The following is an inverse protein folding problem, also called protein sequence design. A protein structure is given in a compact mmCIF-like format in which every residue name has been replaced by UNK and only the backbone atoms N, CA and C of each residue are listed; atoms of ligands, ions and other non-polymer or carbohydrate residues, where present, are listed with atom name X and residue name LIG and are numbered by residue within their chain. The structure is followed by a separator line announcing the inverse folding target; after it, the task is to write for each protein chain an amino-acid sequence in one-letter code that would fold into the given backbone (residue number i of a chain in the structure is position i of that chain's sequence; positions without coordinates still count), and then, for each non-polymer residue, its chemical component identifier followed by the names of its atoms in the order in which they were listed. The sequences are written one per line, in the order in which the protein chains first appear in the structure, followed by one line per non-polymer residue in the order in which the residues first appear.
data_IF_032245799656
#
_entry.id   IF_032245799656
#
_cell.length_a   1.000
_cell.length_b   1.000
_cell.length_c   1.000
_cell.angle_alpha   90.00
_cell.angle_beta   90.00
_cell.angle_gamma   90.00
#
_symmetry.space_group_name_H-M   'P 1'
#
loop_
_entity.id
_entity.type
_entity.pdbx_description
1 polymer ?
#
# COMPACT_ATOMS: atom_id res chain seq x y z
N UNK A 1 30.03 13.78 10.15
CA UNK A 1 30.13 12.66 10.47
C UNK A 1 28.22 12.59 10.15
N UNK A 2 28.31 12.19 8.89
CA UNK A 2 26.95 12.24 7.87
C UNK A 2 25.79 11.35 8.33
N UNK A 3 24.88 11.25 9.07
CA UNK A 3 23.61 10.66 9.24
C UNK A 3 23.15 9.34 8.16
N UNK A 4 23.74 9.85 7.24
CA UNK A 4 23.68 8.68 6.06
C UNK A 4 23.67 7.00 5.93
N UNK A 5 23.93 6.44 7.43
CA UNK A 5 24.28 4.80 6.94
C UNK A 5 22.98 4.16 8.32
N UNK A 6 22.15 4.41 8.54
CA UNK A 6 21.00 4.09 9.49
C UNK A 6 19.68 3.94 9.06
N UNK A 7 19.66 3.99 7.55
CA UNK A 7 18.31 4.27 6.82
C UNK A 7 18.23 3.13 5.67
N UNK A 8 18.66 1.94 6.11
CA UNK A 8 18.07 0.44 5.92
C UNK A 8 17.58 -0.13 6.34
N UNK A 9 16.42 -0.12 5.96
CA UNK A 9 15.43 -1.36 6.31
C UNK A 9 13.82 -0.65 6.68
N UNK A 10 13.32 0.04 7.40
CA UNK A 10 12.39 0.36 7.65
C UNK A 10 11.55 1.48 7.38
N UNK A 11 10.93 1.38 5.94
CA UNK A 11 10.17 2.33 5.27
C UNK A 11 9.01 1.68 5.44
N UNK A 12 8.37 2.51 5.25
CA UNK A 12 6.30 2.23 4.40
C UNK A 12 6.52 1.99 3.12
N UNK A 13 5.41 0.32 3.12
CA UNK A 13 4.86 -0.07 1.70
C UNK A 13 3.38 0.36 1.47
N UNK A 14 3.27 0.00 0.34
CA UNK A 14 1.56 0.23 0.00
C UNK A 14 1.70 -1.74 -0.68
N UNK A 15 0.55 -2.25 -0.23
CA UNK A 15 0.29 -3.31 -1.09
C UNK A 15 -0.98 -3.83 -1.59
N UNK A 16 -1.42 -4.10 -2.68
CA UNK A 16 -2.85 -3.74 -3.53
C UNK A 16 -2.94 -5.87 -3.75
N UNK A 17 -4.14 -5.69 -3.19
CA UNK A 17 -4.63 -7.41 -2.98
C UNK A 17 -4.91 -8.10 -4.28
N UNK A 18 -4.34 -8.34 -5.71
CA UNK A 18 -5.24 -8.69 -6.26
C UNK A 18 -6.19 -7.51 -6.94
N UNK A 19 -5.51 -6.53 -7.24
CA UNK A 19 -6.04 -5.39 -8.20
C UNK A 19 -7.05 -5.91 -9.25
N UNK A 20 -8.22 -5.12 -9.59
CA UNK A 20 -9.45 -5.00 -10.39
C UNK A 20 -9.31 -4.15 -11.70
N UNK A 21 -9.14 -3.12 -11.40
CA UNK A 21 -8.97 -1.72 -12.09
C UNK A 21 -7.63 -1.39 -12.30
N UNK A 22 -7.05 -1.15 -13.79
CA UNK A 22 -5.77 -1.03 -13.91
C UNK A 22 -5.91 0.74 -13.78
N UNK A 23 -7.06 1.59 -13.69
CA UNK A 23 -6.59 2.97 -13.47
C UNK A 23 -6.34 3.20 -11.93
N UNK A 24 -6.31 2.53 -11.12
CA UNK A 24 -6.25 2.03 -9.76
C UNK A 24 -4.51 1.84 -9.71
N UNK A 25 -4.65 0.72 -10.27
CA UNK A 25 -3.26 0.43 -10.03
C UNK A 25 -1.58 1.70 -10.51
N UNK A 26 -2.42 2.16 -11.74
CA UNK A 26 -1.78 3.47 -12.28
C UNK A 26 -1.99 4.27 -11.46
N UNK A 27 -2.81 4.81 -11.04
CA UNK A 27 -2.65 5.59 -9.68
C UNK A 27 -1.90 5.36 -8.66
N UNK A 28 -1.68 3.92 -7.83
CA UNK A 28 -0.97 3.79 -6.68
C UNK A 28 0.36 3.73 -7.49
N UNK A 29 0.74 3.33 -8.21
CA UNK A 29 2.59 3.99 -8.75
C UNK A 29 2.55 4.84 -8.61
N UNK A 30 2.14 5.99 -9.08
CA UNK A 30 2.17 7.44 -9.15
C UNK A 30 2.22 7.93 -7.53
N UNK A 31 1.33 7.51 -6.71
CA UNK A 31 1.26 7.82 -5.31
C UNK A 31 2.44 7.03 -4.29
N UNK A 32 2.72 6.09 -4.92
CA UNK A 32 3.93 5.40 -4.06
C UNK A 32 5.55 6.01 -4.95
N UNK A 33 5.38 6.67 -6.05
CA UNK A 33 6.52 7.65 -6.39
C UNK A 33 6.90 8.73 -6.10
N UNK A 34 5.46 9.53 -6.03
CA UNK A 34 5.62 10.70 -5.18
C UNK A 34 6.39 10.99 -3.39
N UNK A 35 5.38 9.88 -3.21
CA UNK A 35 5.95 9.35 -1.62
C UNK A 35 7.14 8.64 -1.11
N UNK A 36 7.85 7.73 -2.14
CA UNK A 36 9.21 7.61 -2.10
C UNK A 36 8.85 6.25 -1.10
N UNK A 37 7.80 5.45 -1.56
CA UNK A 37 7.38 4.29 -1.44
C UNK A 37 7.12 3.29 -2.14
N UNK A 38 8.10 2.05 -1.25
CA UNK A 38 7.22 0.45 -2.61
C UNK A 38 5.80 0.02 -2.83
N UNK A 39 5.81 -0.31 -3.78
CA UNK A 39 4.51 -0.81 -4.06
C UNK A 39 4.62 -2.26 -4.55
N UNK A 40 4.22 -2.99 -3.55
CA UNK A 40 3.57 -4.40 -3.60
C UNK A 40 2.61 -4.52 -4.62
N UNK A 41 2.91 -5.44 -5.72
CA UNK A 41 0.98 -6.09 -6.47
C UNK A 41 1.51 -7.28 -6.09
N UNK A 42 0.26 -7.83 -5.51
CA UNK A 42 0.01 -8.96 -5.22
C UNK A 42 -0.91 -9.49 -6.45
N UNK A 43 -0.82 -10.38 -7.68
CA UNK A 43 -1.44 -11.34 -8.39
C UNK A 43 -2.50 -12.55 -7.97
N UNK A 44 -3.29 -12.78 -8.63
CA UNK A 44 -3.65 -12.53 -10.25
C UNK A 44 -4.94 -11.25 -10.01
N UNK A 45 -4.10 -10.05 -11.48
CA UNK A 45 -5.04 -9.26 -11.35
C UNK A 45 -6.02 -9.60 -12.54
N UNK A 46 -6.97 -8.50 -12.39
CA UNK A 46 -8.36 -9.09 -13.22
C UNK A 46 -8.25 -8.29 -14.21
N UNK A 47 -7.06 -7.88 -14.86
CA UNK A 47 -6.48 -7.66 -16.19
C UNK A 47 -4.89 -7.90 -16.46
N UNK A 48 -4.31 -8.25 -17.39
CA UNK A 48 -3.16 -8.45 -18.02
C UNK A 48 -1.99 -7.70 -17.38
N UNK A 49 -1.59 -7.99 -16.70
CA UNK A 49 -0.12 -7.02 -16.13
C UNK A 49 1.46 -7.77 -16.71
N UNK A 50 2.06 -7.14 -17.30
CA UNK A 50 3.72 -7.29 -17.97
C UNK A 50 4.16 -5.82 -17.30
N UNK A 51 5.74 -6.18 -17.49
CA UNK A 51 6.35 -5.48 -17.75
C UNK A 51 5.94 -3.95 -18.26
N UNK A 52 5.74 -4.14 -19.64
CA UNK A 52 5.46 -3.26 -20.69
C UNK A 52 3.66 -2.38 -19.78
N UNK A 53 3.03 -3.21 -19.38
CA UNK A 53 2.23 -2.51 -18.98
C UNK A 53 1.86 -1.13 -17.68
N UNK A 54 3.23 -2.12 -16.79
CA UNK A 54 3.58 -1.42 -15.66
C UNK A 54 4.23 -0.12 -16.22
N UNK A 55 5.26 -0.41 -17.28
CA UNK A 55 5.79 0.84 -17.68
C UNK A 55 4.95 1.89 -17.94
N UNK A 56 4.10 1.45 -18.89
CA UNK A 56 3.03 2.03 -19.57
C UNK A 56 2.08 2.63 -18.33
N UNK A 57 1.47 2.82 -17.37
CA UNK A 57 0.86 2.94 -16.50
C UNK A 57 1.58 3.66 -15.38
N UNK A 58 3.07 3.95 -15.57
CA UNK A 58 4.17 4.42 -14.61
C UNK A 58 4.69 5.56 -15.52
N UNK A 59 3.98 6.17 -16.86
CA UNK A 59 4.80 6.69 -17.43
C UNK A 59 5.49 7.82 -17.26
N UNK A 60 5.42 8.67 -16.46
CA UNK A 60 6.02 9.49 -16.03
C UNK A 60 6.80 10.04 -15.36
N UNK A 61 6.86 8.74 -14.47
CA UNK A 61 7.18 8.19 -12.71
C UNK A 61 7.79 6.59 -12.71
N UNK A 62 8.05 5.68 -14.13
CA UNK A 62 8.66 4.65 -13.92
C UNK A 62 10.07 4.75 -13.42
N UNK A 63 11.08 5.64 -13.38
CA UNK A 63 12.46 5.48 -12.98
C UNK A 63 12.34 5.65 -11.13
N UNK A 64 11.29 6.96 -10.89
CA UNK A 64 10.76 6.77 -9.28
C UNK A 64 10.33 5.58 -8.68
N UNK A 65 9.45 4.84 -9.36
CA UNK A 65 8.92 3.88 -8.84
C UNK A 65 9.25 2.30 -8.36
N UNK A 66 9.69 2.25 -7.08
CA UNK A 66 9.57 0.68 -6.78
C UNK A 66 8.58 -0.65 -6.70
N UNK A 67 7.97 -0.86 -7.73
CA UNK A 67 7.14 -1.53 -8.30
C UNK A 67 7.51 -3.56 -7.92
N UNK A 68 7.15 -4.19 -6.72
CA UNK A 68 7.26 -5.17 -6.64
C UNK A 68 6.33 -6.58 -7.18
N UNK A 69 6.62 -7.27 -7.82
CA UNK A 69 5.40 -8.17 -8.42
C UNK A 69 5.04 -9.59 -7.98
N UNK A 70 4.32 -10.10 -6.90
CA UNK A 70 4.26 -11.10 -6.18
C UNK A 70 3.17 -12.15 -7.30
N UNK A 71 3.77 -13.48 -7.26
CA UNK A 71 2.87 -14.27 -8.14
C UNK A 71 1.18 -14.65 -7.73
N UNK A 72 1.36 -14.25 -6.35
CA UNK A 72 0.41 -15.02 -5.23
C UNK A 72 0.46 -14.32 -4.19
N UNK A 73 -0.73 -14.41 -3.29
CA UNK A 73 -0.55 -13.63 -1.86
C UNK A 73 0.46 -14.74 -1.13
N UNK A 74 0.55 -16.37 -1.24
CA UNK A 74 1.27 -17.37 -0.74
C UNK A 74 2.86 -16.48 -0.65
N UNK A 75 3.38 -16.24 -2.25
CA UNK A 75 4.63 -15.64 -2.53
C UNK A 75 4.89 -14.47 -1.85
N UNK A 76 3.97 -13.55 -1.74
CA UNK A 76 3.79 -12.36 -0.83
C UNK A 76 4.60 -12.34 0.63
N UNK A 77 3.59 -13.44 1.00
CA UNK A 77 4.02 -13.15 2.65
C UNK A 77 5.21 -14.22 2.50
N UNK A 78 5.86 -14.75 1.48
CA UNK A 78 7.08 -14.89 1.93
C UNK A 78 8.08 -14.13 1.65
N UNK A 79 8.17 -13.10 1.42
CA UNK A 79 9.19 -11.86 0.45
C UNK A 79 9.39 -11.49 1.80
N UNK A 80 10.71 -10.84 1.85
CA UNK A 80 11.76 -10.17 2.93
C UNK A 80 10.87 -9.34 3.26
N UNK A 81 10.79 -8.12 2.72
CA UNK A 81 9.76 -7.06 2.74
C UNK A 81 8.35 -7.38 3.76
N UNK A 82 7.70 -8.09 3.56
CA UNK A 82 6.72 -8.67 4.41
C UNK A 82 7.23 -9.20 5.41
N UNK A 83 8.17 -9.50 5.76
CA UNK A 83 8.98 -10.27 6.96
C UNK A 83 9.11 -8.94 7.82
N UNK A 84 9.50 -7.95 7.22
CA UNK A 84 10.38 -6.79 8.56
C UNK A 84 9.07 -5.67 9.30
N UNK A 85 8.21 -5.83 8.64
CA UNK A 85 7.14 -4.77 9.12
C UNK A 85 5.62 -5.67 9.79
N UNK A 86 4.72 -4.73 10.17
CA UNK A 86 3.33 -5.44 10.28
C UNK A 86 2.50 -5.17 9.12
N UNK A 87 1.61 -5.77 9.00
CA UNK A 87 0.42 -6.10 7.88
C UNK A 87 -0.54 -5.13 8.06
N UNK A 88 -0.91 -4.13 7.67
CA UNK A 88 -2.25 -2.88 7.78
C UNK A 88 -3.14 -3.31 7.24
N UNK A 89 -4.11 -4.21 7.12
CA UNK A 89 -5.31 -4.15 6.51
C UNK A 89 -5.96 -3.35 6.10
N UNK A 90 -6.52 -2.40 5.29
CA UNK A 90 -8.02 -1.69 5.45
C UNK A 90 -8.76 -2.58 4.99
N UNK A 91 -9.96 -2.28 5.71
CA UNK A 91 -11.02 -2.63 6.01
C UNK A 91 -12.39 -2.12 6.51
N UNK A 92 -13.73 -2.65 6.62
CA UNK A 92 -14.74 -2.00 7.00
C UNK A 92 -15.17 -3.46 8.35
N UNK A 93 -14.40 -4.83 7.80
CA UNK A 93 -15.19 -5.87 8.89
C UNK A 93 -13.86 -5.95 10.03
N UNK A 94 -14.81 -5.78 11.39
CA UNK A 94 -13.79 -6.21 12.68
C UNK A 94 -12.50 -5.10 12.94
N UNK A 95 -12.56 -3.63 12.25
CA UNK A 95 -10.81 -2.66 12.22
C UNK A 95 -11.44 -1.49 12.83
N UNK A 96 -10.85 -1.23 13.32
CA UNK A 96 -10.72 0.32 14.19
C UNK A 96 -10.39 1.46 13.09
N UNK A 97 -10.82 3.01 14.12
CA UNK A 97 -10.78 4.04 12.79
C UNK A 97 -9.17 4.31 13.12
N UNK A 98 -9.31 4.55 11.45
CA UNK A 98 -7.65 5.20 11.50
C UNK A 98 -7.41 6.03 12.89
N UNK A 99 -7.42 7.03 12.99
CA UNK A 99 -7.79 8.52 13.51
C UNK A 99 -6.90 7.62 15.31
N UNK A 100 -7.37 6.23 15.46
CA UNK A 100 -6.80 5.53 16.76
C UNK A 100 -5.62 4.91 17.01
N UNK A 101 -5.15 4.64 15.28
CA UNK A 101 -4.20 3.85 15.28
C UNK A 101 -2.83 4.46 15.47
N UNK A 102 -1.52 3.95 15.86
CA UNK A 102 -0.49 4.02 15.83
C UNK A 102 0.34 3.37 15.20
N UNK A 103 0.64 4.12 13.69
CA UNK A 103 1.85 3.48 12.83
C UNK A 103 3.34 3.10 13.62
N UNK A 104 3.62 2.05 12.76
CA UNK A 104 5.16 1.83 13.11
C UNK A 104 6.25 2.18 11.66
N UNK A 105 7.09 2.66 11.91
CA UNK A 105 8.04 2.41 10.37
C UNK A 105 8.52 1.08 9.89
N UNK A 106 8.36 0.79 9.35
CA UNK A 106 8.11 -0.58 8.16
C UNK A 106 6.88 -1.41 7.92
N UNK A 107 5.42 -0.52 8.44
CA UNK A 107 4.26 -1.43 8.29
C UNK A 107 4.25 -0.87 6.84
N UNK A 108 3.25 -2.34 6.31
CA UNK A 108 3.02 -2.36 4.89
C UNK A 108 1.14 -1.92 5.17
N UNK A 109 0.66 -1.27 4.38
CA UNK A 109 -0.90 -0.58 3.91
C UNK A 109 -1.37 -1.64 3.00
N UNK A 110 -2.28 -2.63 3.16
CA UNK A 110 -2.55 -3.18 2.31
C UNK A 110 -4.44 -2.73 2.47
N UNK A 111 -4.62 -2.81 0.99
CA UNK A 111 -5.36 -2.54 -0.04
C UNK A 111 -6.02 -3.67 -0.84
N UNK A 112 -7.40 -4.18 -0.68
CA UNK A 112 -8.20 -5.25 -0.84
C UNK A 112 -8.07 -4.88 -2.31
N UNK A 113 -8.90 -5.69 -3.14
CA UNK A 113 -9.55 -5.54 -4.49
C UNK A 113 -11.03 -4.86 -4.24
N UNK A 114 -11.45 -3.52 -5.04
CA UNK A 114 -12.26 -2.90 -5.68
C UNK A 114 -13.48 -3.50 -5.21
N UNK A 115 -13.49 -4.40 -6.20
CA UNK A 115 -14.89 -5.35 -6.06
C UNK A 115 -15.37 -6.07 -4.94
N UNK A 116 -14.41 -6.83 -4.13
CA UNK A 116 -14.87 -7.70 -3.32
C UNK A 116 -13.99 -7.66 -1.94
N UNK A 117 -12.71 -6.51 -2.18
CA UNK A 117 -12.09 -6.58 -0.45
C UNK A 117 -11.36 -7.77 -0.61
N UNK A 118 -11.03 -8.68 0.39
CA UNK A 118 -10.06 -9.26 0.54
C UNK A 118 -10.89 -11.05 1.49
N UNK A 119 -9.81 -11.88 0.81
CA UNK A 119 -10.84 -13.19 1.32
C UNK A 119 -10.81 -13.57 2.69
N UNK A 120 -11.32 -14.11 3.65
CA UNK A 120 -10.65 -14.53 5.02
C UNK A 120 -9.05 -14.89 5.64
N UNK A 121 -8.84 -15.77 4.70
CA UNK A 121 -7.48 -15.54 5.38
C UNK A 121 -6.68 -14.48 5.00
N UNK A 122 -6.63 -13.53 4.62
CA UNK A 122 -5.93 -12.59 3.93
C UNK A 122 -6.70 -11.21 5.64
N UNK A 123 -7.84 -11.46 5.78
CA UNK A 123 -7.92 -11.06 7.17
C UNK A 123 -7.36 -11.19 8.42
N UNK A 124 -7.15 -12.81 8.63
CA UNK A 124 -6.20 -13.24 9.86
C UNK A 124 -5.10 -13.06 9.21
N UNK A 125 -4.28 -12.93 8.22
CA UNK A 125 -2.91 -12.93 8.51
C UNK A 125 -2.69 -11.46 9.07
N UNK A 126 -3.27 -10.46 8.68
CA UNK A 126 -3.22 -8.89 8.61
C UNK A 126 -2.82 -8.48 10.86
N UNK A 127 -2.08 -8.24 10.91
CA UNK A 127 -1.59 -7.74 12.18
C UNK A 127 -2.38 -6.88 12.75
N UNK A 128 -3.05 -5.81 12.10
CA UNK A 128 -4.34 -4.84 12.63
C UNK A 128 -5.00 -4.52 11.44
N UNK A 129 -6.11 -3.87 11.30
CA UNK A 129 -7.43 -3.67 10.62
C UNK A 129 -7.79 -2.34 10.88
N UNK A 130 -8.19 -1.33 9.93
CA UNK A 130 -8.30 -0.30 9.76
C UNK A 130 -9.52 0.11 8.96
N UNK A 131 -10.46 1.02 9.66
CA UNK A 131 -11.11 1.73 8.54
C UNK A 131 -10.96 3.37 8.47
N UNK A 132 -11.80 4.06 7.00
CA UNK A 132 -11.21 5.29 7.33
C UNK A 132 -12.73 6.00 7.61
N UNK A 133 -13.65 6.43 8.96
CA UNK A 133 -14.85 6.90 9.48
C UNK A 133 -15.23 7.79 7.79
N UNK A 134 -16.28 7.27 7.04
CA UNK A 134 -16.70 8.08 6.16
C UNK A 134 -18.78 8.61 6.90
N UNK A 135 -19.10 9.62 6.09
CA UNK A 135 -20.25 9.68 6.22
C UNK A 135 -21.38 8.35 6.12
N UNK A 136 -22.31 8.10 7.12
CA UNK A 136 -23.17 6.85 6.29
C UNK A 136 -23.83 6.73 5.38
N UNK A 137 -24.19 8.17 5.10
CA UNK A 137 -24.78 8.15 3.82
C UNK A 137 -24.56 7.86 2.51
N UNK A 138 -22.94 7.51 2.41
CA UNK A 138 -21.96 7.31 1.44
C UNK A 138 -21.88 5.60 1.71
N UNK A 139 -21.05 5.72 0.50
CA UNK A 139 -21.16 4.20 -0.41
C UNK A 139 -19.45 3.57 0.58
N UNK A 140 -18.64 4.27 -0.33
CA UNK A 140 -17.31 4.10 -0.16
C UNK A 140 -16.45 4.97 -1.23
N UNK A 141 -15.10 5.18 -0.53
CA UNK A 141 -14.21 5.98 -1.30
C UNK A 141 -13.20 4.82 -1.99
N UNK A 142 -12.87 5.73 -2.98
CA UNK A 142 -11.57 4.91 -3.79
C UNK A 142 -10.92 4.13 -3.37
N UNK A 143 -10.48 3.24 -3.37
CA UNK A 143 -9.27 2.31 -3.19
C UNK A 143 -7.49 3.22 -2.56
N UNK A 144 -7.63 4.29 -3.66
CA UNK A 144 -6.60 4.70 -4.10
C UNK A 144 -6.30 6.03 -3.39
N UNK A 145 -7.85 6.53 -2.76
CA UNK A 145 -7.90 7.61 -1.77
C UNK A 145 -7.56 7.52 -0.51
N UNK A 146 -8.03 5.92 -0.18
CA UNK A 146 -7.92 4.89 0.95
C UNK A 146 -6.69 4.86 1.28
N UNK A 147 -6.05 4.64 0.58
CA UNK A 147 -4.55 4.41 0.42
C UNK A 147 -3.77 6.06 0.45
N UNK A 148 -4.24 7.09 -0.02
CA UNK A 148 -3.30 7.93 0.34
C UNK A 148 -3.51 8.66 1.42
N UNK A 149 -4.84 8.50 1.98
CA UNK A 149 -5.01 9.16 3.34
C UNK A 149 -4.36 8.12 4.21
N UNK A 150 -4.06 6.87 4.16
CA UNK A 150 -3.78 5.98 5.51
C UNK A 150 -2.19 6.23 5.28
N UNK A 151 -1.50 6.69 3.94
CA UNK A 151 -0.14 6.65 4.15
C UNK A 151 0.28 8.10 4.19
N UNK A 152 -0.81 8.86 4.32
CA UNK A 152 -0.52 10.17 4.68
C UNK A 152 -0.36 10.33 6.21
N UNK A 153 -1.13 9.53 6.94
CA UNK A 153 -1.09 9.38 8.42
C UNK A 153 0.26 8.87 8.41
N UNK A 154 0.35 7.63 8.22
CA UNK A 154 1.81 6.90 8.73
C UNK A 154 2.88 7.58 8.58
N UNK A 155 3.08 8.18 7.18
CA UNK A 155 4.38 9.52 7.12
C UNK A 155 4.53 10.13 8.22
N UNK A 156 2.91 10.83 8.53
CA UNK A 156 3.00 12.42 9.12
C UNK A 156 3.52 11.75 10.83
N UNK A 157 2.86 10.49 11.29
CA UNK A 157 3.53 9.85 12.50
C UNK A 157 4.99 9.31 12.42
N UNK A 158 5.14 8.58 11.36
CA UNK A 158 6.96 8.33 11.31
C UNK A 158 7.55 8.62 10.77
N UNK A 159 7.25 10.58 10.70
CA UNK A 159 8.58 11.34 10.42
C UNK A 159 9.31 10.90 8.85
N UNK A 160 8.48 10.24 8.06
CA UNK A 160 8.69 9.47 7.28
C UNK A 160 8.27 10.59 5.75
N UNK A 161 8.05 11.84 6.31
CA UNK A 161 8.36 12.84 4.95
C UNK A 161 9.87 13.43 4.67
N UNK A 162 10.67 12.71 4.43
CA UNK A 162 11.93 13.43 4.60
C UNK A 162 13.24 14.25 3.19
N UNK A 163 11.65 14.39 2.58
CA UNK A 163 12.03 14.58 1.10
C UNK A 163 11.72 16.53 1.18
N UNK A 164 12.48 17.79 0.77
CA UNK A 164 12.26 18.51 0.65
C UNK A 164 11.20 19.31 0.02
N UNK A 165 10.61 20.05 -0.05
CA UNK A 165 9.70 20.61 -1.32
C UNK A 165 10.28 20.89 -2.35
N UNK A 166 10.23 20.99 -3.08
CA UNK A 166 10.43 21.53 -5.03
C UNK A 166 10.53 23.27 -4.67
#
# INVERSE_FOLDING_TARGET
MTRAHLRGSLRMRLALFQPDIPQNLGAAIRLCACLGISLDVIEPCAFPLSDKSLKRAALDYGPQADVQRHDSWAAFLKSPARQEGRLVLFTTKGASPLHDFRFQPGDTLLMGRESAGVPDEVHEAADARLFIPIRPETRSLNVIAVAAIGLGEALRQTGGYDFQPA
#
